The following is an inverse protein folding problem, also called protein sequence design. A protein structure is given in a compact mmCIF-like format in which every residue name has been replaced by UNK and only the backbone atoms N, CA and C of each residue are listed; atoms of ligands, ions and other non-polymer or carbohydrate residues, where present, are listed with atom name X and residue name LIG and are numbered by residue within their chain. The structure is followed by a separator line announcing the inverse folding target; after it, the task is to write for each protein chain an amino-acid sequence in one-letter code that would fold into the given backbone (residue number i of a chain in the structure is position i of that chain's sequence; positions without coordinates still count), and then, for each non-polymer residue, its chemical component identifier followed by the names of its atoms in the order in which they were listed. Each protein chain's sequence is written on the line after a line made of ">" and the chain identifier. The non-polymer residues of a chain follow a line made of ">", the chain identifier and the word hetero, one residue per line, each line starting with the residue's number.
data_IF_478976609011
#
_entry.id   IF_478976609011
#
_cell.length_a   1.000
_cell.length_b   1.000
_cell.length_c   1.000
_cell.angle_alpha   90.00
_cell.angle_beta   90.00
_cell.angle_gamma   90.00
#
_symmetry.space_group_name_H-M   'P 1'
#
loop_
_entity.id
_entity.type
_entity.pdbx_description
1 polymer ?
#
# COMPACT_ATOMS: atom_id res chain seq x y z
N UNK A 1 21.07 3.92 -16.64
CA UNK A 1 20.05 3.98 -17.76
C UNK A 1 20.08 5.36 -18.51
N UNK A 2 20.24 5.82 -19.47
CA UNK A 2 20.30 7.25 -19.87
C UNK A 2 19.12 8.24 -19.40
N UNK A 3 18.56 9.12 -18.53
CA UNK A 3 17.65 10.03 -18.43
C UNK A 3 16.89 10.18 -20.11
N UNK A 4 15.31 10.19 -19.89
CA UNK A 4 14.23 10.76 -20.63
C UNK A 4 14.16 12.19 -20.22
N UNK A 5 14.17 13.16 -20.85
CA UNK A 5 13.45 14.64 -20.77
C UNK A 5 11.84 14.81 -21.83
N UNK A 6 11.10 14.93 -21.11
CA UNK A 6 10.01 15.29 -21.81
C UNK A 6 9.80 16.58 -22.05
N UNK A 7 9.57 16.97 -23.01
CA UNK A 7 9.90 18.51 -23.52
C UNK A 7 8.28 18.97 -23.80
N UNK A 8 8.10 20.04 -23.71
CA UNK A 8 7.14 21.28 -24.54
C UNK A 8 5.82 20.62 -23.68
N UNK A 9 5.80 19.49 -22.40
CA UNK A 9 4.69 19.05 -21.36
C UNK A 9 3.41 20.34 -21.39
N UNK A 10 2.47 20.26 -22.05
CA UNK A 10 1.46 21.08 -21.56
C UNK A 10 0.91 21.65 -20.28
N UNK A 11 0.71 22.68 -19.56
CA UNK A 11 0.73 22.81 -18.42
C UNK A 11 -0.92 22.28 -17.72
N UNK A 12 -1.37 21.65 -18.37
CA UNK A 12 -2.74 21.11 -17.65
C UNK A 12 -2.31 19.87 -17.29
N UNK A 13 -1.28 19.01 -18.33
CA UNK A 13 -0.90 17.74 -18.07
C UNK A 13 -0.03 17.73 -16.96
N UNK A 14 0.98 18.72 -16.47
CA UNK A 14 1.94 18.81 -15.65
C UNK A 14 0.96 18.79 -14.16
N UNK A 15 -0.38 19.75 -14.25
CA UNK A 15 -1.24 20.27 -13.15
C UNK A 15 -1.49 18.50 -12.64
N UNK A 16 -2.14 18.22 -13.96
CA UNK A 16 -2.60 16.38 -13.33
C UNK A 16 -1.69 15.69 -12.93
N UNK A 17 -0.12 15.71 -13.69
CA UNK A 17 0.55 14.34 -13.18
C UNK A 17 0.92 15.36 -11.43
N UNK A 18 0.93 16.19 -11.26
CA UNK A 18 1.30 16.94 -9.75
C UNK A 18 0.05 16.66 -9.22
N UNK A 19 -1.29 16.64 -9.40
CA UNK A 19 -2.17 16.45 -8.67
C UNK A 19 -2.19 14.61 -8.37
N UNK A 20 -1.88 14.30 -9.17
CA UNK A 20 -2.27 12.51 -8.83
C UNK A 20 -0.75 12.02 -8.70
N UNK A 21 0.24 12.58 -7.79
CA UNK A 21 1.53 12.01 -7.44
C UNK A 21 0.91 12.66 -6.07
N UNK A 22 0.43 13.52 -5.74
CA UNK A 22 0.18 13.72 -4.32
C UNK A 22 -0.81 13.30 -3.77
N UNK A 23 -1.94 12.75 -4.96
CA UNK A 23 -3.37 11.71 -4.50
C UNK A 23 -2.79 10.39 -3.83
N UNK A 24 -1.71 10.03 -4.48
CA UNK A 24 -1.31 8.71 -4.40
C UNK A 24 0.12 8.68 -3.39
N UNK A 25 0.84 9.57 -2.84
CA UNK A 25 1.80 10.08 -1.96
C UNK A 25 3.11 9.43 -2.71
N UNK A 26 3.67 9.84 -4.06
CA UNK A 26 4.35 9.08 -4.65
C UNK A 26 5.29 10.11 -5.71
N UNK A 27 6.35 10.30 -6.23
CA UNK A 27 7.28 10.92 -6.92
C UNK A 27 6.82 11.24 -8.04
N UNK A 28 6.43 12.11 -8.63
CA UNK A 28 6.22 12.90 -10.15
C UNK A 28 7.09 11.64 -10.86
N UNK A 29 8.23 11.40 -10.62
CA UNK A 29 8.86 10.14 -11.61
C UNK A 29 7.86 8.80 -11.56
N UNK A 30 7.72 8.27 -10.44
CA UNK A 30 7.15 7.06 -10.08
C UNK A 30 5.73 7.18 -11.06
N UNK A 31 5.10 8.37 -11.36
CA UNK A 31 3.56 8.44 -11.49
C UNK A 31 3.68 8.64 -13.04
N UNK A 32 4.30 9.20 -13.59
CA UNK A 32 4.98 9.46 -15.13
C UNK A 32 5.62 7.73 -15.61
N UNK A 33 5.95 7.44 -14.95
CA UNK A 33 6.39 5.93 -15.11
C UNK A 33 5.50 4.84 -15.17
N UNK A 34 4.66 4.82 -14.30
CA UNK A 34 3.39 3.78 -13.92
C UNK A 34 2.53 4.36 -15.17
N UNK A 35 2.25 5.78 -15.42
CA UNK A 35 1.32 6.15 -16.92
C UNK A 35 1.70 5.61 -17.93
N UNK A 36 2.89 5.48 -18.11
CA UNK A 36 3.79 5.10 -19.51
C UNK A 36 3.74 3.61 -19.60
N UNK A 37 3.83 2.90 -18.37
CA UNK A 37 3.44 1.55 -18.22
C UNK A 37 2.50 1.13 -18.67
N UNK A 38 1.31 1.49 -18.16
CA UNK A 38 0.20 1.38 -18.29
C UNK A 38 -0.22 1.87 -19.72
N UNK A 39 -0.08 2.87 -20.83
CA UNK A 39 -0.13 3.22 -22.04
C UNK A 39 0.68 2.15 -22.78
N UNK A 40 1.50 1.77 -23.03
CA UNK A 40 2.85 0.58 -23.62
C UNK A 40 2.31 -0.75 -23.33
N UNK A 41 1.02 -0.99 -22.41
CA UNK A 41 0.41 -2.56 -21.91
C UNK A 41 1.07 -3.15 -21.55
N UNK A 42 2.26 -2.64 -21.06
CA UNK A 42 3.39 -3.32 -20.13
C UNK A 42 2.82 -3.32 -18.52
N UNK A 43 2.46 -4.24 -18.32
CA UNK A 43 1.92 -4.72 -16.91
C UNK A 43 3.75 -4.87 -16.30
N UNK A 44 3.99 -4.11 -15.96
CA UNK A 44 5.28 -4.17 -15.33
C UNK A 44 5.20 -5.23 -14.27
N UNK A 45 6.04 -6.23 -14.39
CA UNK A 45 6.30 -7.28 -13.61
C UNK A 45 7.11 -6.79 -11.78
N UNK A 46 5.72 -5.54 -11.43
CA UNK A 46 6.65 -5.49 -10.19
C UNK A 46 4.98 -5.40 -9.35
N UNK A 47 4.23 -6.40 -8.64
CA UNK A 47 3.85 -6.20 -7.52
C UNK A 47 4.39 -5.13 -6.99
N UNK A 48 4.06 -3.57 -7.12
CA UNK A 48 4.53 -3.14 -6.33
C UNK A 48 3.62 -3.55 -4.78
N UNK A 49 4.57 -3.60 -3.71
CA UNK A 49 3.87 -4.36 -2.21
C UNK A 49 3.79 -2.62 -2.24
N UNK A 50 2.41 -2.33 -1.97
CA UNK A 50 1.49 -1.27 -1.93
C UNK A 50 1.82 -1.20 -0.23
N UNK A 51 2.58 -0.11 0.61
CA UNK A 51 2.51 -0.16 1.77
C UNK A 51 1.22 0.22 2.34
N UNK A 52 0.60 -0.29 2.52
CA UNK A 52 -0.36 0.12 3.45
C UNK A 52 -0.54 0.48 4.84
N UNK A 53 -0.91 1.56 4.87
CA UNK A 53 -0.50 2.62 6.61
C UNK A 53 -1.66 2.33 7.49
N UNK A 54 -3.03 1.92 6.90
CA UNK A 54 -4.49 1.65 7.45
C UNK A 54 -5.19 1.39 8.96
N UNK A 55 -4.03 0.38 8.84
CA UNK A 55 -3.79 -0.34 9.92
C UNK A 55 -2.91 0.20 11.46
N UNK A 56 -1.44 1.03 10.59
CA UNK A 56 -0.67 1.26 11.49
C UNK A 56 -1.48 1.77 12.96
N UNK A 57 -2.23 2.50 13.50
CA UNK A 57 -2.80 2.72 14.55
C UNK A 57 -3.25 2.15 15.86
N UNK A 58 -3.35 0.68 15.04
CA UNK A 58 -3.91 -0.75 15.55
C UNK A 58 -2.57 -1.13 16.23
N UNK A 59 -1.40 -1.43 16.53
CA UNK A 59 -0.15 -1.62 16.68
C UNK A 59 -0.30 -1.07 18.00
N UNK A 60 0.12 -1.60 18.84
CA UNK A 60 0.25 -1.42 20.72
C UNK A 60 -0.50 -0.90 21.17
N UNK A 61 -1.85 -1.00 20.16
CA UNK A 61 -3.29 -0.01 21.04
C UNK A 61 -4.08 -0.77 22.37
N UNK A 62 -3.00 -2.08 23.09
CA UNK A 62 -3.66 -2.63 23.63
C UNK A 62 -2.94 -2.53 24.60
N UNK A 63 -3.74 -1.87 26.26
CA UNK A 63 -3.45 -2.02 27.29
C UNK A 63 -2.93 -3.80 27.90
N UNK A 64 -2.10 -3.99 28.53
CA UNK A 64 -1.28 -5.52 29.19
C UNK A 64 -2.75 -5.88 29.74
N UNK A 65 -3.62 -5.40 30.13
CA UNK A 65 -4.99 -6.06 31.09
C UNK A 65 -6.05 -6.54 30.32
N UNK A 66 -6.47 -5.95 28.83
CA UNK A 66 -7.25 -5.97 27.62
C UNK A 66 -5.93 -6.87 26.99
N UNK A 67 -4.93 -6.83 26.92
CA UNK A 67 -4.96 -8.76 26.18
C UNK A 67 -4.64 -9.95 27.30
N UNK A 68 -4.83 -9.22 28.30
CA UNK A 68 -4.81 -10.54 29.34
C UNK A 68 -6.19 -11.44 29.32
N UNK A 69 -6.77 -10.42 29.53
CA UNK A 69 -8.82 -10.76 29.41
C UNK A 69 -8.85 -11.22 27.55
N UNK A 70 -8.60 -10.81 26.82
CA UNK A 70 -8.34 -11.05 25.49
C UNK A 70 -7.91 -12.69 25.42
N UNK A 71 -6.67 -12.72 25.87
CA UNK A 71 -5.93 -14.12 26.18
C UNK A 71 -6.82 -15.37 26.46
N UNK A 72 -7.59 -14.50 28.04
CA UNK A 72 -8.42 -15.65 28.55
C UNK A 72 -9.18 -16.22 27.80
N UNK A 73 -10.15 -15.22 27.49
CA UNK A 73 -11.25 -15.92 26.73
C UNK A 73 -11.04 -16.69 25.50
N UNK A 74 -9.65 -16.61 24.67
CA UNK A 74 -9.06 -16.99 23.33
C UNK A 74 -8.47 -18.84 23.68
N UNK A 75 -8.64 -19.06 25.17
CA UNK A 75 -7.87 -20.18 25.23
C UNK A 75 -8.99 -21.52 25.27
N UNK A 76 -10.06 -21.19 25.55
CA UNK A 76 -11.49 -21.85 25.49
C UNK A 76 -10.99 -22.45 23.95
N UNK A 77 -11.36 -21.49 23.19
CA UNK A 77 -11.35 -21.86 21.63
C UNK A 77 -10.17 -22.28 20.66
N UNK A 78 -8.92 -22.33 21.62
CA UNK A 78 -7.79 -22.92 21.05
C UNK A 78 -7.16 -24.05 21.80
N UNK A 79 -8.40 -24.65 21.49
CA UNK A 79 -8.35 -26.20 22.70
C UNK A 79 -8.31 -26.78 21.42
N UNK A 80 -7.69 -27.67 20.89
CA UNK A 80 -7.91 -28.71 19.96
C UNK A 80 -9.13 -29.72 20.07
N UNK A 81 -10.36 -30.17 19.63
CA UNK A 81 -11.28 -31.17 20.02
C UNK A 81 -10.35 -32.35 18.76
N UNK A 82 -9.98 -33.54 19.54
CA UNK A 82 -9.84 -35.09 19.27
C UNK A 82 -10.78 -34.77 17.81
N UNK A 83 -12.22 -34.61 17.96
CA UNK A 83 -13.26 -35.46 17.30
C UNK A 83 -13.68 -34.68 16.20
N UNK A 84 -13.13 -33.30 16.39
CA UNK A 84 -13.24 -32.35 14.86
C UNK A 84 -12.04 -31.93 13.97
N UNK A 85 -11.31 -32.60 14.14
CA UNK A 85 -9.54 -33.06 13.37
C UNK A 85 -9.48 -34.09 12.45
#
# INVERSE_FOLDING_TARGET
>A
MKAITLRNLPPELTRIIRRKADEQHASINKVVISLLEKSVGVRGKKHEMVLHHDLDALAGSWSREEAAAFNKALAKQRTIDPDLW
#
